data_IF_964755270286
#
_entry.id   IF_964755270286
#
_cell.length_a   1.000
_cell.length_b   1.000
_cell.length_c   1.000
_cell.angle_alpha   90.00
_cell.angle_beta   90.00
_cell.angle_gamma   90.00
#
_symmetry.space_group_name_H-M   'P 1'
#
loop_
_entity.id
_entity.type
_entity.pdbx_description
1 polymer ?
#
# COMPACT_ATOMS: atom_id res chain seq x y z
N UNK A 1 -6.10 -37.44 2.68
CA UNK A 1 -5.44 -36.74 1.91
C UNK A 1 -6.06 -35.23 1.87
N UNK A 2 -4.91 -34.74 2.55
CA UNK A 2 -5.43 -32.84 2.97
C UNK A 2 -4.88 -32.67 1.66
N UNK A 3 -5.66 -31.68 0.83
CA UNK A 3 -5.13 -30.82 -0.23
C UNK A 3 -5.23 -29.42 0.54
N UNK A 4 -3.67 -29.19 1.18
CA UNK A 4 -3.71 -27.50 1.22
C UNK A 4 -4.09 -26.84 0.27
N UNK A 5 -4.79 -26.19 0.59
CA UNK A 5 -5.49 -24.71 -0.47
C UNK A 5 -4.53 -24.04 -0.38
N UNK A 6 -2.98 -24.26 -1.25
CA UNK A 6 -2.01 -23.49 -1.06
C UNK A 6 -2.52 -21.75 -2.09
N UNK A 7 -3.66 -21.23 -1.54
CA UNK A 7 -3.66 -19.81 -2.09
C UNK A 7 -2.24 -19.29 -2.78
N UNK A 8 -2.40 -19.30 -4.10
CA UNK A 8 -1.62 -18.79 -5.24
C UNK A 8 -0.99 -17.44 -4.88
N UNK A 9 0.09 -16.95 -4.40
CA UNK A 9 0.64 -15.63 -3.87
C UNK A 9 0.24 -14.66 -5.10
N UNK A 10 0.16 -13.49 -4.98
CA UNK A 10 -0.46 -12.61 -5.80
C UNK A 10 0.98 -11.76 -6.91
N UNK A 11 2.09 -11.83 -5.27
CA UNK A 11 3.32 -11.08 -5.64
C UNK A 11 4.34 -12.37 -4.94
N UNK A 12 5.21 -12.46 -6.15
CA UNK A 12 6.33 -13.72 -5.92
C UNK A 12 7.66 -12.96 -6.21
N UNK A 13 8.96 -12.82 -5.27
CA UNK A 13 10.26 -11.94 -5.24
C UNK A 13 11.03 -13.21 -4.79
N UNK A 14 11.65 -13.22 -5.79
CA UNK A 14 13.08 -14.73 -5.60
C UNK A 14 14.11 -14.02 -5.89
N UNK A 15 15.02 -13.91 -4.73
CA UNK A 15 16.66 -13.59 -4.73
C UNK A 15 16.65 -12.29 -5.38
N UNK A 16 15.53 -11.75 -5.56
CA UNK A 16 16.14 -10.63 -6.47
C UNK A 16 17.26 -9.05 -5.31
N UNK A 17 17.98 -8.49 -6.34
CA UNK A 17 19.01 -7.61 -5.85
C UNK A 17 18.70 -6.80 -6.52
N UNK A 18 19.68 -5.37 -5.88
CA UNK A 18 19.17 -3.95 -6.74
C UNK A 18 20.36 -3.09 -6.00
N UNK A 19 20.81 -2.45 -7.15
CA UNK A 19 21.57 -1.47 -7.22
C UNK A 19 21.39 0.27 -7.78
N UNK A 20 22.04 1.40 -7.16
CA UNK A 20 22.20 2.37 -8.10
C UNK A 20 23.29 2.62 -8.37
N UNK A 21 24.04 2.79 -9.60
CA UNK A 21 25.40 2.30 -9.73
C UNK A 21 26.25 1.30 -9.17
N UNK A 22 26.81 1.82 -8.24
CA UNK A 22 27.93 0.51 -7.36
C UNK A 22 27.41 0.04 -5.78
N UNK A 23 26.05 1.48 -5.49
CA UNK A 23 25.31 1.47 -3.79
C UNK A 23 24.54 0.52 -4.14
N UNK A 24 24.49 -0.88 -3.45
CA UNK A 24 23.57 -2.07 -3.22
C UNK A 24 22.50 -1.77 -2.32
N UNK A 25 21.11 -1.07 -2.51
CA UNK A 25 20.10 -1.22 -2.08
C UNK A 25 18.92 -2.24 -1.48
N UNK A 26 19.26 -3.16 -2.05
CA UNK A 26 18.62 -4.78 -1.68
C UNK A 26 19.13 -5.78 -2.36
N UNK A 27 19.16 -6.48 -0.94
CA UNK A 27 20.39 -7.95 -1.58
C UNK A 27 19.21 -9.15 -1.21
N UNK A 28 19.31 -10.05 -1.58
CA UNK A 28 18.88 -11.21 -1.81
C UNK A 28 17.62 -11.39 -1.38
N UNK A 29 16.41 -10.20 -1.84
CA UNK A 29 15.05 -10.18 -1.06
C UNK A 29 13.81 -11.58 -1.62
N UNK A 30 13.85 -12.11 -0.84
CA UNK A 30 12.57 -13.59 -1.17
C UNK A 30 11.49 -12.90 0.07
N UNK A 31 10.19 -12.92 -0.81
CA UNK A 31 9.10 -12.27 -0.40
C UNK A 31 8.12 -12.40 -0.90
N UNK A 32 6.57 -13.42 -0.50
CA UNK A 32 5.89 -13.97 -0.96
C UNK A 32 4.37 -13.19 -0.39
N UNK A 33 3.39 -12.27 -1.64
CA UNK A 33 2.19 -11.63 -0.78
C UNK A 33 1.57 -12.76 -0.71
N UNK A 34 0.62 -13.33 -0.42
CA UNK A 34 -0.77 -14.28 -0.21
C UNK A 34 -1.71 -13.12 -0.96
N UNK A 35 -2.64 -13.30 -1.87
CA UNK A 35 -4.13 -13.12 -2.12
C UNK A 35 -5.01 -12.96 -0.54
N UNK A 36 -5.73 -11.69 -0.32
CA UNK A 36 -6.32 -10.97 0.75
C UNK A 36 -5.34 -11.28 1.68
N UNK A 37 -4.26 -11.06 1.96
CA UNK A 37 -3.45 -10.54 2.87
C UNK A 37 -3.29 -8.89 2.93
N UNK A 38 -3.20 -8.67 4.69
CA UNK A 38 -2.48 -7.50 4.32
C UNK A 38 -1.35 -6.67 5.11
N UNK A 39 -0.13 -7.03 4.42
CA UNK A 39 1.29 -6.90 4.67
C UNK A 39 1.64 -5.52 4.53
N UNK A 40 2.26 -5.50 5.98
CA UNK A 40 2.96 -4.30 6.91
C UNK A 40 4.59 -4.55 6.22
N UNK A 41 5.22 -3.45 5.55
CA UNK A 41 5.94 -3.45 5.34
C UNK A 41 6.93 -2.03 5.73
N UNK A 42 8.01 -2.69 7.15
CA UNK A 42 8.70 -1.83 7.84
C UNK A 42 10.47 -1.88 8.00
N UNK A 43 11.06 -0.97 8.04
CA UNK A 43 12.49 -0.70 8.25
C UNK A 43 12.55 0.67 8.29
N UNK A 44 13.84 1.42 8.58
CA UNK A 44 14.33 2.06 8.84
C UNK A 44 14.10 3.09 7.47
N UNK A 45 14.92 4.71 7.56
CA UNK A 45 15.10 5.03 6.63
C UNK A 45 15.94 4.89 5.52
N UNK A 46 16.05 4.60 4.14
CA UNK A 46 16.67 4.66 3.25
C UNK A 46 17.33 2.27 3.47
N UNK A 47 16.32 2.04 3.88
CA UNK A 47 16.60 0.58 4.00
C UNK A 47 16.24 -0.64 2.61
N UNK A 48 15.30 0.37 1.79
CA UNK A 48 15.13 0.19 0.35
C UNK A 48 13.34 -0.24 0.05
N UNK A 49 12.65 0.19 0.61
CA UNK A 49 11.35 0.14 0.83
C UNK A 49 10.42 0.89 -0.55
N UNK A 50 10.87 1.90 -0.48
CA UNK A 50 10.39 2.92 -1.73
C UNK A 50 11.33 2.18 -3.18
N UNK A 51 12.56 1.21 -2.98
CA UNK A 51 12.67 1.07 -4.43
C UNK A 51 12.16 -0.79 -4.36
N UNK A 52 12.00 -0.95 -3.55
CA UNK A 52 11.07 -2.29 -3.66
C UNK A 52 9.82 -2.32 -4.16
N UNK A 53 9.01 -0.65 -3.73
CA UNK A 53 7.39 -0.23 -4.59
C UNK A 53 8.09 -0.17 -5.82
N UNK A 54 8.90 0.55 -6.52
CA UNK A 54 9.58 1.05 -7.44
C UNK A 54 9.73 -0.32 -8.62
N UNK A 55 10.42 -1.28 -7.98
CA UNK A 55 10.49 -2.75 -8.78
C UNK A 55 8.77 -3.50 -8.69
N UNK A 56 7.94 -3.76 -7.86
CA UNK A 56 6.95 -3.95 -7.77
C UNK A 56 5.98 -3.15 -8.77
N UNK A 57 6.67 -1.88 -8.85
CA UNK A 57 5.64 -1.00 -10.03
C UNK A 57 5.72 -1.05 -11.36
N UNK A 58 7.11 -1.84 -11.69
CA UNK A 58 7.93 -2.02 -12.56
C UNK A 58 8.57 -0.94 -13.19
N UNK A 59 8.57 0.27 -12.47
CA UNK A 59 9.50 1.37 -12.82
C UNK A 59 11.22 1.29 -12.37
N UNK A 60 11.50 0.52 -11.82
CA UNK A 60 12.80 -0.36 -11.91
C UNK A 60 12.79 -1.50 -11.84
N UNK A 61 14.05 -2.04 -12.50
CA UNK A 61 14.32 -3.33 -13.22
C UNK A 61 15.28 -3.99 -12.09
N UNK A 62 14.95 -4.94 -11.42
CA UNK A 62 16.18 -5.85 -10.56
C UNK A 62 16.98 -6.21 -11.56
N UNK A 63 18.73 -6.21 -10.60
CA UNK A 63 19.64 -6.84 -11.48
C UNK A 63 19.95 -7.95 -11.12
N UNK A 64 19.33 -8.76 -10.07
CA UNK A 64 19.32 -10.24 -9.95
C UNK A 64 18.12 -10.65 -9.34
N UNK A 65 17.55 -12.07 -9.65
CA UNK A 65 16.49 -12.42 -9.53
C UNK A 65 15.57 -12.21 -10.22
N UNK A 66 13.64 -12.93 -9.65
CA UNK A 66 12.88 -12.56 -10.24
C UNK A 66 11.74 -12.11 -9.57
N UNK A 67 10.84 -11.52 -10.00
CA UNK A 67 9.46 -10.85 -9.56
C UNK A 67 8.14 -11.31 -10.70
N UNK A 68 7.24 -12.04 -10.36
CA UNK A 68 6.24 -12.60 -10.34
C UNK A 68 4.80 -11.68 -9.54
N UNK A 69 4.01 -10.90 -10.92
CA UNK A 69 3.29 -10.48 -9.86
C UNK A 69 1.51 -10.91 -11.05
N UNK A 70 0.64 -11.45 -10.11
CA UNK A 70 -0.73 -12.01 -10.36
C UNK A 70 0.31 -13.65 -11.88
N UNK A 71 0.96 -14.26 -11.07
CA UNK A 71 1.43 -15.31 -11.76
C UNK A 71 2.27 -14.62 -13.37
N UNK A 72 2.46 -13.62 -13.16
CA UNK A 72 3.17 -13.23 -14.85
C UNK A 72 4.44 -12.58 -14.19
N UNK A 73 5.37 -12.62 -14.91
CA UNK A 73 6.59 -12.27 -14.82
C UNK A 73 6.92 -10.43 -15.16
N UNK A 74 7.11 -9.85 -13.74
CA UNK A 74 6.88 -8.68 -14.19
C UNK A 74 7.37 -7.43 -15.22
N UNK A 75 8.42 -8.33 -15.84
CA UNK A 75 8.62 -7.53 -17.37
C UNK A 75 7.48 -7.64 -18.42
N UNK A 76 6.87 -8.87 -17.89
CA UNK A 76 5.55 -9.05 -19.24
C UNK A 76 4.05 -9.01 -18.52
N UNK A 77 4.27 -7.93 -17.27
CA UNK A 77 2.37 -7.96 -16.84
C UNK A 77 2.00 -6.50 -17.41
N UNK A 78 0.88 -6.63 -17.66
CA UNK A 78 0.28 -5.33 -18.44
C UNK A 78 -0.77 -4.63 -17.95
N UNK A 79 -1.77 -5.92 -16.73
CA UNK A 79 -2.41 -5.56 -16.61
C UNK A 79 -2.84 -4.36 -14.81
N UNK A 80 -2.08 -3.24 -15.28
CA UNK A 80 -1.58 -2.73 -14.64
C UNK A 80 -3.12 -1.59 -13.51
N UNK A 81 -4.10 -1.83 -13.83
CA UNK A 81 -5.28 -1.85 -13.66
C UNK A 81 -5.51 -2.38 -12.16
N UNK A 82 -5.26 -3.83 -12.21
CA UNK A 82 -5.43 -4.29 -11.25
C UNK A 82 -4.51 -4.14 -9.70
N UNK A 83 -3.43 -3.01 -9.93
CA UNK A 83 -2.89 -2.73 -9.04
C UNK A 83 -2.92 -0.69 -8.65
N UNK A 84 -3.69 -0.75 -7.95
CA UNK A 84 -4.25 0.50 -7.14
C UNK A 84 -2.28 0.83 -6.37
N UNK A 85 -2.18 2.03 -6.37
CA UNK A 85 -0.95 2.77 -5.76
C UNK A 85 -1.18 4.04 -5.10
N UNK A 86 -1.02 4.21 -3.64
CA UNK A 86 -0.99 5.45 -3.15
C UNK A 86 0.46 6.48 -2.63
N UNK A 87 0.99 6.77 -3.67
CA UNK A 87 2.40 7.54 -3.18
C UNK A 87 2.55 8.08 -1.39
N UNK A 88 3.66 8.04 -1.14
CA UNK A 88 4.07 9.29 -0.08
C UNK A 88 3.74 10.61 -0.11
N UNK A 89 3.75 11.18 -1.80
CA UNK A 89 3.92 12.59 -2.11
C UNK A 89 2.30 12.70 -2.29
N UNK A 90 1.05 11.93 -2.43
CA UNK A 90 -0.01 11.87 -2.29
C UNK A 90 -0.23 13.01 -1.31
N UNK A 91 0.10 13.55 -0.45
CA UNK A 91 0.03 14.41 0.74
C UNK A 91 0.43 15.85 0.34
N UNK A 92 1.04 15.82 -0.64
CA UNK A 92 1.63 17.06 -0.35
C UNK A 92 1.24 17.80 -1.81
N UNK A 93 -0.10 17.68 -1.99
CA UNK A 93 -0.81 18.22 -3.19
C UNK A 93 -0.76 19.87 -2.73
N UNK A 94 -0.26 21.10 -3.94
CA UNK A 94 -0.30 22.07 -3.90
C UNK A 94 -1.72 22.70 -4.17
N UNK A 95 -1.94 22.96 -2.54
CA UNK A 95 -3.32 23.86 -2.35
C UNK A 95 -3.53 25.31 -3.38
N UNK A 96 -2.83 25.35 -4.17
CA UNK A 96 -2.99 26.42 -5.28
C UNK A 96 -3.34 25.62 -6.58
N UNK A 97 -3.87 24.22 -6.94
CA UNK A 97 -4.14 23.68 -8.30
C UNK A 97 -5.58 23.37 -7.89
N UNK A 98 -6.68 24.38 -8.97
CA UNK A 98 -7.93 24.23 -9.23
C UNK A 98 -8.40 22.87 -9.23
N UNK A 99 -8.36 21.82 -8.59
CA UNK A 99 -8.88 20.39 -8.73
C UNK A 99 -10.22 19.60 -8.19
N UNK A 100 -10.86 19.60 -8.89
CA UNK A 100 -11.75 18.74 -7.96
C UNK A 100 -11.56 17.46 -7.44
N UNK A 101 -12.24 16.96 -6.07
CA UNK A 101 -12.00 15.52 -5.60
C UNK A 101 -12.71 14.57 -6.59
N UNK A 102 -13.67 14.78 -7.36
CA UNK A 102 -13.91 14.28 -8.97
C UNK A 102 -13.02 14.08 -9.84
N UNK A 103 -12.40 14.92 -10.02
CA UNK A 103 -11.43 15.36 -10.93
C UNK A 103 -9.77 14.33 -10.88
N UNK A 104 -9.44 14.70 -9.16
CA UNK A 104 -8.52 13.29 -8.57
C UNK A 104 -9.16 12.07 -8.87
N UNK A 105 -10.18 11.71 -8.51
CA UNK A 105 -10.48 10.41 -8.71
C UNK A 105 -10.54 10.23 -9.88
N UNK A 106 -11.18 10.32 -10.62
CA UNK A 106 -11.05 10.46 -11.92
C UNK A 106 -9.62 9.91 -12.89
N UNK A 107 -8.67 10.60 -12.18
CA UNK A 107 -7.59 10.15 -12.43
C UNK A 107 -7.10 9.05 -12.92
N UNK A 108 -7.55 8.23 -11.95
CA UNK A 108 -7.29 6.32 -11.51
C UNK A 108 -7.78 5.48 -12.59
N UNK A 109 -8.72 6.14 -14.02
CA UNK A 109 -9.25 5.77 -14.44
C UNK A 109 -8.21 5.40 -15.71
N UNK A 110 -7.47 6.71 -16.59
CA UNK A 110 -6.60 6.71 -17.27
C UNK A 110 -6.05 5.79 -17.77
N UNK A 111 -5.27 4.91 -17.00
CA UNK A 111 -4.56 3.99 -16.99
C UNK A 111 -5.30 2.36 -18.46
N UNK A 112 -7.15 2.54 -17.56
CA UNK A 112 -7.87 1.54 -18.38
C UNK A 112 -8.71 2.00 -19.93
N UNK A 113 -8.84 3.38 -19.41
CA UNK A 113 -9.47 4.60 -20.28
C UNK A 113 -9.22 4.72 -21.69
N UNK A 114 -7.69 5.23 -21.88
CA UNK A 114 -6.50 5.74 -22.69
C UNK A 114 -6.61 7.27 -22.41
N UNK A 115 -5.70 8.28 -22.40
CA UNK A 115 -5.71 9.29 -22.19
C UNK A 115 -6.54 10.60 -23.08
N UNK A 116 -7.01 9.81 -24.22
CA UNK A 116 -7.78 10.84 -25.47
C UNK A 116 -9.12 10.39 -25.07
N UNK A 117 -9.88 9.53 -24.06
CA UNK A 117 -11.49 8.78 -23.88
C UNK A 117 -12.08 9.33 -23.22
N UNK A 118 -13.44 10.03 -23.68
CA UNK A 118 -14.09 10.34 -22.68
C UNK A 118 -14.74 9.73 -21.19
N UNK A 119 -14.90 9.76 -20.39
CA UNK A 119 -15.69 9.40 -19.08
C UNK A 119 -17.11 9.16 -19.67
N UNK A 120 -17.25 7.53 -19.93
CA UNK A 120 -19.13 7.26 -20.08
C UNK A 120 -19.64 7.25 -18.79
N UNK A 121 -20.89 6.47 -18.44
CA UNK A 121 -21.54 6.45 -17.69
C UNK A 121 -21.10 5.34 -16.78
N UNK A 122 -20.58 4.14 -16.99
CA UNK A 122 -20.05 3.31 -16.70
C UNK A 122 -18.78 3.69 -15.29
N UNK A 123 -17.67 4.68 -16.14
CA UNK A 123 -16.83 5.37 -15.03
C UNK A 123 -17.16 6.27 -14.63
N UNK A 124 -18.18 7.10 -14.59
CA UNK A 124 -18.63 8.03 -13.49
C UNK A 124 -19.45 7.23 -12.77
N UNK A 125 -20.01 6.52 -12.72
CA UNK A 125 -20.56 5.33 -11.73
C UNK A 125 -19.05 4.92 -10.81
N UNK A 126 -18.66 4.01 -11.53
CA UNK A 126 -17.15 3.80 -10.20
C UNK A 126 -16.51 5.21 -9.92
N UNK A 127 -16.21 6.10 -10.56
CA UNK A 127 -15.77 7.28 -9.58
C UNK A 127 -16.92 7.45 -8.05
N UNK A 128 -18.11 7.72 -8.61
CA UNK A 128 -19.05 7.48 -7.37
C UNK A 128 -18.97 6.59 -6.44
N UNK A 129 -19.01 5.30 -6.64
CA UNK A 129 -18.56 4.18 -5.74
C UNK A 129 -17.34 3.88 -5.27
N UNK A 130 -16.53 4.46 -5.63
CA UNK A 130 -14.96 4.44 -5.04
C UNK A 130 -14.78 5.70 -4.11
N UNK A 131 -15.61 7.14 -4.50
CA UNK A 131 -15.82 8.19 -3.39
C UNK A 131 -16.76 7.34 -2.32
N UNK A 132 -17.50 6.99 -2.28
CA UNK A 132 -18.58 6.29 -1.75
C UNK A 132 -17.91 5.21 -0.27
N UNK A 133 -16.77 4.15 -0.88
CA UNK A 133 -16.17 3.49 -0.33
C UNK A 133 -15.40 4.01 0.88
N UNK A 134 -15.11 5.47 0.67
CA UNK A 134 -13.91 6.23 1.41
C UNK A 134 -14.64 7.02 2.26
N UNK A 135 -15.90 7.69 2.01
CA UNK A 135 -17.14 8.37 2.58
C UNK A 135 -16.61 10.01 2.33
N UNK A 136 -16.38 9.94 0.78
CA UNK A 136 -16.03 11.15 0.27
C UNK A 136 -17.37 11.59 -0.77
N UNK A 137 -18.19 11.25 -1.16
CA UNK A 137 -18.94 11.23 -2.21
C UNK A 137 -19.18 12.78 -2.19
N UNK A 138 -19.84 13.49 -0.91
CA UNK A 138 -20.28 14.72 -0.53
C UNK A 138 -19.41 15.60 -0.80
N UNK A 139 -18.27 15.13 -1.08
CA UNK A 139 -16.91 16.09 -1.21
C UNK A 139 -16.68 16.52 -2.79
N UNK A 140 -17.30 15.73 -3.73
CA UNK A 140 -16.89 15.37 -5.30
C UNK A 140 -16.42 16.62 -5.78
N UNK A 141 -17.37 17.84 -5.30
CA UNK A 141 -17.36 18.77 -5.82
C UNK A 141 -16.32 20.26 -5.30
N UNK A 142 -15.99 19.80 -4.36
CA UNK A 142 -15.19 20.77 -3.53
C UNK A 142 -13.41 20.31 -4.12
N UNK A 143 -12.91 21.72 -3.96
CA UNK A 143 -11.14 21.70 -4.45
C UNK A 143 -10.70 20.94 -3.27
N UNK A 144 -9.52 20.29 -3.96
CA UNK A 144 -8.75 19.20 -2.76
C UNK A 144 -7.96 19.48 -2.05
N UNK A 145 -7.42 21.01 -2.12
CA UNK A 145 -6.93 22.11 -1.77
C UNK A 145 -7.72 22.69 -0.47
N UNK A 146 -8.86 22.35 -0.37
CA UNK A 146 -10.02 23.06 0.71
C UNK A 146 -10.24 21.61 1.65
N UNK A 147 -9.84 20.43 1.65
CA UNK A 147 -9.56 19.46 2.36
C UNK A 147 -8.85 19.13 3.74
N UNK A 148 -9.09 18.58 4.48
CA UNK A 148 -8.15 18.30 5.85
C UNK A 148 -7.08 17.20 5.36
N UNK A 149 -5.64 16.97 6.24
CA UNK A 149 -4.88 15.99 5.42
C UNK A 149 -5.46 14.81 5.08
N UNK A 150 -6.14 14.15 6.26
CA UNK A 150 -7.23 13.12 6.50
C UNK A 150 -8.14 12.84 5.35
N UNK A 151 -8.81 13.71 5.40
CA UNK A 151 -9.50 13.72 4.19
C UNK A 151 -9.15 13.38 2.50
N UNK A 152 -7.91 14.19 2.41
CA UNK A 152 -7.16 14.16 0.92
C UNK A 152 -6.52 12.89 0.78
N UNK A 153 -5.90 12.17 2.01
CA UNK A 153 -5.57 10.92 1.86
C UNK A 153 -6.73 9.92 1.37
N UNK A 154 -8.30 10.00 2.06
CA UNK A 154 -9.23 9.35 1.50
C UNK A 154 -9.65 9.68 0.42
N UNK A 155 -9.43 10.69 -0.32
CA UNK A 155 -9.49 10.60 -2.17
C UNK A 155 -8.50 10.16 -2.49
N UNK A 156 -6.86 10.19 -2.22
CA UNK A 156 -6.24 9.60 -2.87
C UNK A 156 -6.41 8.09 -2.92
N UNK A 157 -7.09 7.53 -2.07
CA UNK A 157 -7.77 6.24 -1.91
C UNK A 157 -8.68 5.87 -2.83
N UNK A 158 -9.92 6.61 -2.88
CA UNK A 158 -10.73 6.75 -3.80
C UNK A 158 -9.43 6.33 -5.29
N UNK A 159 -9.45 7.54 -5.65
CA UNK A 159 -8.30 7.32 -6.64
C UNK A 159 -7.63 6.28 -7.06
N UNK A 160 -7.12 5.28 -6.43
CA UNK A 160 -6.09 3.79 -6.42
C UNK A 160 -7.09 2.61 -6.43
N UNK A 161 -8.46 3.14 -5.86
CA UNK A 161 -9.58 1.79 -5.79
C UNK A 161 -10.26 1.74 -6.90
N UNK A 162 -10.76 3.28 -7.74
CA UNK A 162 -11.77 3.40 -8.68
C UNK A 162 -11.28 2.29 -9.98
N UNK A 163 -10.21 1.94 -10.16
CA UNK A 163 -9.94 1.19 -11.36
C UNK A 163 -10.94 -0.56 -11.19
N UNK A 164 -11.31 -0.44 -9.69
CA UNK A 164 -11.36 -1.79 -8.67
C UNK A 164 -10.11 -3.04 -8.64
N UNK A 165 -9.18 -2.37 -8.12
CA UNK A 165 -7.93 -3.41 -8.21
C UNK A 165 -8.03 -4.39 -6.95
N UNK A 166 -7.10 -5.32 -7.13
CA UNK A 166 -6.99 -6.39 -6.88
C UNK A 166 -5.49 -6.54 -5.65
N UNK A 167 -4.91 -5.28 -6.18
CA UNK A 167 -4.23 -4.71 -5.30
C UNK A 167 -3.54 -3.86 -4.97
N UNK A 168 -3.48 -3.56 -3.57
CA UNK A 168 -3.55 -2.02 -3.20
C UNK A 168 -2.19 -1.98 -2.51
N UNK A 169 -1.41 -0.80 -3.10
CA UNK A 169 -0.02 -0.55 -2.12
C UNK A 169 0.04 0.93 -1.69
N UNK A 170 0.33 1.08 -0.59
CA UNK A 170 0.32 2.65 0.14
C UNK A 170 1.92 2.57 0.46
N UNK A 171 2.63 3.36 0.03
CA UNK A 171 3.11 3.85 0.72
C UNK A 171 3.44 5.39 2.06
N UNK A 172 3.89 5.23 2.31
CA UNK A 172 3.76 6.22 4.11
C UNK A 172 2.82 6.64 4.00
N UNK A 173 1.46 6.33 4.04
CA UNK A 173 0.34 7.44 3.83
C UNK A 173 -0.51 8.13 4.97
N UNK A 174 0.49 7.80 6.11
CA UNK A 174 -0.20 8.52 7.22
C UNK A 174 0.85 9.60 7.71
N UNK A 175 1.78 9.87 7.23
CA UNK A 175 2.56 11.19 7.22
C UNK A 175 2.08 12.39 6.99
N UNK A 176 1.91 13.13 8.56
CA UNK A 176 1.13 14.61 8.71
C UNK A 176 -0.27 14.13 8.83
N UNK A 177 -0.94 13.14 8.96
CA UNK A 177 -2.18 13.07 9.62
C UNK A 177 -2.21 12.61 10.90
N UNK A 178 -3.42 13.22 11.45
CA UNK A 178 -3.36 13.26 13.01
C UNK A 178 -3.83 12.04 13.78
N UNK A 179 -3.83 11.54 14.45
CA UNK A 179 -3.79 10.29 15.16
C UNK A 179 -5.30 9.81 15.15
N UNK A 180 -6.35 10.74 15.34
CA UNK A 180 -7.92 10.22 15.09
C UNK A 180 -8.08 9.68 13.59
N UNK A 181 -7.41 10.89 12.59
CA UNK A 181 -7.59 10.42 11.02
C UNK A 181 -6.85 9.30 10.49
N UNK A 182 -5.47 8.78 11.68
CA UNK A 182 -4.74 7.71 11.10
C UNK A 182 -5.61 6.26 11.87
N UNK A 183 -6.08 6.45 12.99
CA UNK A 183 -7.31 5.26 12.99
C UNK A 183 -8.21 4.85 12.25
N UNK A 184 -9.18 6.42 11.86
CA UNK A 184 -9.79 5.66 10.94
C UNK A 184 -9.43 5.20 9.70
N UNK A 185 -8.16 5.82 8.81
CA UNK A 185 -7.79 5.32 8.02
C UNK A 185 -7.18 3.57 7.90
N UNK A 186 -6.82 3.28 9.14
CA UNK A 186 -6.38 1.73 9.11
C UNK A 186 -7.77 0.87 9.47
N UNK A 187 -9.12 1.45 9.91
CA UNK A 187 -10.11 0.91 9.83
C UNK A 187 -10.92 0.54 8.56
N UNK A 188 -10.52 1.60 7.67
CA UNK A 188 -11.02 2.10 6.32
C UNK A 188 -10.42 1.19 5.19
N UNK A 189 -8.72 0.72 5.62
CA UNK A 189 -7.99 -0.32 4.97
C UNK A 189 -8.70 -2.02 5.42
N UNK A 190 -8.80 -1.82 6.52
CA UNK A 190 -9.51 -3.96 7.32
C UNK A 190 -10.70 -3.43 6.15
N UNK A 191 -11.68 -2.78 6.50
CA UNK A 191 -13.11 -2.89 5.98
C UNK A 191 -12.84 -3.23 3.99
N UNK A 192 -12.16 -2.33 3.56
CA UNK A 192 -11.33 -2.80 2.18
C UNK A 192 -10.91 -4.25 1.99
N UNK A 193 -9.70 -4.66 2.74
CA UNK A 193 -9.07 -6.30 2.74
C UNK A 193 -10.14 -7.07 3.30
N UNK A 194 -10.97 -6.89 4.35
CA UNK A 194 -11.83 -8.32 5.08
C UNK A 194 -13.34 -8.05 3.88
N UNK A 195 -13.80 -6.94 3.58
CA UNK A 195 -15.06 -7.12 2.96
C UNK A 195 -14.69 -7.00 1.02
N UNK A 196 -13.91 -6.88 0.52
CA UNK A 196 -13.59 -7.00 -0.48
C UNK A 196 -12.91 -7.61 -1.25
N UNK A 197 -11.99 -8.30 -0.41
CA UNK A 197 -10.66 -9.43 -0.31
C UNK A 197 -9.49 -8.51 -1.54
N UNK A 198 -9.84 -7.64 -1.00
CA UNK A 198 -8.45 -6.64 -1.63
C UNK A 198 -6.84 -6.91 -0.72
N UNK A 199 -5.87 -7.30 -1.51
CA UNK A 199 -4.81 -7.67 -1.06
C UNK A 199 -3.96 -6.40 -0.69
N UNK A 200 -3.16 -6.02 0.10
CA UNK A 200 -3.18 -5.04 0.88
C UNK A 200 -1.29 -4.83 1.23
N UNK A 201 -0.62 -3.80 0.94
CA UNK A 201 0.63 -3.89 0.79
C UNK A 201 1.12 -2.27 1.60
N UNK A 202 1.42 -2.27 2.89
CA UNK A 202 1.64 -1.34 3.38
C UNK A 202 2.57 -0.93 4.24
N UNK A 203 3.45 0.18 3.63
CA UNK A 203 4.88 0.68 4.23
C UNK A 203 4.75 1.64 4.64
N UNK A 204 5.05 1.73 6.14
CA UNK A 204 5.34 2.50 7.15
C UNK A 204 6.18 2.46 8.10
N UNK A 205 7.13 3.56 8.82
CA UNK A 205 7.81 3.79 9.69
C UNK A 205 7.03 3.34 11.38
N UNK A 206 5.53 3.40 11.47
CA UNK A 206 4.79 3.61 12.67
C UNK A 206 4.43 2.22 12.81
N UNK A 207 5.47 1.32 13.75
CA UNK A 207 5.08 -0.23 13.97
C UNK A 207 3.59 -0.63 14.45
N UNK A 208 3.79 0.77 15.91
CA UNK A 208 3.15 -0.18 16.86
C UNK A 208 1.85 0.39 16.16
N UNK A 209 1.58 1.50 15.53
CA UNK A 209 -0.06 1.56 15.44
C UNK A 209 -0.22 0.41 14.07
N UNK A 210 0.39 -0.27 13.20
CA UNK A 210 0.50 -1.01 11.98
C UNK A 210 -0.34 -2.28 12.23
N UNK A 211 0.86 -2.88 13.40
CA UNK A 211 0.70 -4.65 13.67
C UNK A 211 -0.50 -4.70 14.53
N UNK A 212 -1.89 -3.51 15.19
CA UNK A 212 -3.18 -4.28 15.32
C UNK A 212 -4.04 -4.39 13.95
N UNK A 213 -4.11 -3.86 12.87
CA UNK A 213 -4.18 -4.30 11.36
C UNK A 213 -3.95 -5.30 10.38
N UNK A 214 -2.64 -5.72 11.05
CA UNK A 214 -2.08 -6.39 9.32
C UNK A 214 -2.05 -7.65 9.80
N UNK A 215 -2.29 -8.34 9.17
CA UNK A 215 -2.04 -10.08 8.99
C UNK A 215 -0.61 -10.23 9.47
N UNK A 216 0.04 -10.30 7.81
CA UNK A 216 1.48 -10.20 8.21
C UNK A 216 2.31 -8.98 8.11
N UNK A 217 3.45 -9.09 8.50
CA UNK A 217 5.15 -8.13 8.94
C UNK A 217 6.03 -8.44 7.59
N UNK A 218 6.78 -7.60 7.10
CA UNK A 218 7.86 -8.15 6.50
C UNK A 218 8.99 -6.89 6.43
N UNK A 219 10.31 -7.30 8.04
CA UNK A 219 10.97 -6.43 8.16
C UNK A 219 11.98 -6.17 6.60
N UNK A 220 12.47 -5.02 6.19
CA UNK A 220 13.21 -4.74 5.21
C UNK A 220 14.88 -3.96 5.66
N UNK A 221 15.58 -4.30 5.95
CA UNK A 221 17.15 -3.51 6.11
C UNK A 221 18.22 -3.92 4.66
N UNK A 222 17.74 -3.49 3.50
CA UNK A 222 18.88 -3.85 2.22
C UNK A 222 18.34 -5.55 1.99
N UNK A 223 18.48 -6.37 3.13
CA UNK A 223 17.91 -7.70 3.50
C UNK A 223 16.22 -7.66 3.83
N UNK A 224 16.08 -8.92 3.76
CA UNK A 224 14.53 -9.40 4.32
C UNK A 224 15.26 -10.15 6.46
N UNK A 225 14.74 -9.09 7.11
CA UNK A 225 15.03 -9.77 8.34
C UNK A 225 14.17 -10.45 9.33
N UNK A 226 12.68 -10.23 8.30
CA UNK A 226 11.47 -10.79 8.98
C UNK A 226 10.42 -11.12 8.13
N UNK A 227 9.35 -12.37 7.72
CA UNK A 227 8.53 -12.36 7.38
C UNK A 227 7.66 -13.46 8.01
N UNK A 228 6.70 -12.69 8.25
CA UNK A 228 5.65 -14.20 8.85
C UNK A 228 4.70 -13.52 9.36
N UNK A 229 3.89 -14.12 10.52
CA UNK A 229 2.39 -13.33 10.65
C UNK A 229 2.21 -12.29 11.94
N UNK A 230 1.62 -11.26 11.82
CA UNK A 230 2.06 -10.07 13.18
C UNK A 230 2.38 -10.81 14.57
N UNK A 231 1.45 -11.60 14.71
CA UNK A 231 1.67 -12.31 15.71
C UNK A 231 2.78 -12.68 16.24
N UNK A 232 3.64 -13.51 15.91
CA UNK A 232 5.44 -13.86 15.47
C UNK A 232 6.09 -12.70 15.41
N UNK A 233 5.58 -11.47 14.83
CA UNK A 233 6.76 -10.56 14.74
C UNK A 233 6.19 -9.62 16.18
N UNK A 234 5.50 -9.43 16.92
CA UNK A 234 5.09 -8.98 18.05
C UNK A 234 6.05 -10.05 19.54
N UNK A 235 6.47 -11.39 19.13
CA UNK A 235 7.14 -12.15 19.60
C UNK A 235 8.73 -12.06 19.52
N UNK A 236 8.93 -11.23 17.89
CA UNK A 236 10.30 -11.35 17.62
C UNK A 236 11.49 -10.22 18.19
N UNK A 237 12.65 -10.13 18.56
CA UNK A 237 13.36 -9.43 18.91
C UNK A 237 13.95 -8.48 17.80
N UNK A 238 13.37 -7.26 17.69
CA UNK A 238 13.62 -5.89 16.86
C UNK A 238 14.65 -5.05 17.01
N UNK A 239 15.77 -5.71 17.88
CA UNK A 239 17.02 -4.96 18.47
C UNK A 239 18.15 -5.32 17.33
N UNK A 240 18.19 -5.99 16.60
CA UNK A 240 19.02 -6.56 15.51
C UNK A 240 18.98 -5.50 14.34
N UNK A 241 17.31 -4.82 14.22
CA UNK A 241 16.73 -4.19 13.09
C UNK A 241 17.34 -2.80 13.15
N UNK A 242 17.10 -1.98 14.03
CA UNK A 242 16.85 -1.07 14.46
C UNK A 242 18.16 -0.11 15.27
N UNK A 243 18.86 -1.41 15.77
CA UNK A 243 20.27 -0.36 16.13
C UNK A 243 20.25 -0.13 17.49
N UNK A 244 19.09 -0.42 18.43
CA UNK A 244 18.73 -0.15 19.59
C UNK A 244 17.57 -0.69 20.18
N UNK A 245 17.36 -0.83 21.51
CA UNK A 245 16.01 -1.86 22.07
C UNK A 245 15.24 -0.93 21.82
N UNK A 246 14.41 -1.31 20.43
CA UNK A 246 12.87 -0.59 20.34
C UNK A 246 11.96 -1.90 20.87
N UNK A 247 11.54 -1.53 22.03
CA UNK A 247 10.13 -1.82 22.44
C UNK A 247 8.85 -1.57 21.75
N UNK A 248 8.21 -2.59 21.35
CA UNK A 248 6.92 -1.89 20.60
C UNK A 248 6.26 -2.28 22.25
N UNK A 249 5.96 -0.73 22.30
CA UNK A 249 4.98 0.14 22.83
C UNK A 249 3.91 -0.51 22.79
N UNK A 250 3.17 -1.34 23.35
CA UNK A 250 1.76 -1.90 23.08
C UNK A 250 0.80 -0.61 23.58
N UNK A 251 0.13 0.20 23.41
CA UNK A 251 -0.89 0.89 24.21
C UNK A 251 -2.38 -0.19 24.18
N UNK A 252 -1.64 -0.49 25.24
CA UNK A 252 -3.19 -1.32 26.30
C UNK A 252 -4.31 -0.41 26.41
N UNK A 253 -5.13 -0.29 25.53
CA UNK A 253 -6.26 0.86 25.68
C UNK A 253 -7.31 -0.05 26.58
N UNK A 254 -6.86 -0.72 27.78
CA UNK A 254 -7.53 -0.67 28.79
C UNK A 254 -8.66 -0.70 29.34
N UNK A 255 -10.27 -0.93 29.09
CA UNK A 255 -11.21 -0.49 29.28
C UNK A 255 -11.00 -0.04 30.66
N UNK A 256 -12.25 1.42 30.54
CA UNK A 256 -12.26 1.56 32.02
C UNK A 256 -13.79 1.14 32.03
N UNK A 257 -14.48 0.52 33.26
CA UNK A 257 -15.86 0.35 33.42
C UNK A 257 -17.01 1.34 33.65
#
# INVERSE_FOLDING_TARGET
MDKSNQETPIVQINNVSFQYGTQPILEDINLSIKKGSFLGLVGPNGSGKSTLIKILLGLEKPNKGQIRVFDTPINKFKAWEKIGYVSQKANSFNTGFPVTVYEVVSMGLYGKVGLLRFLNRKHKNQIHEALEKVGMDEYKSRNIGELSGGQQQRVFIARALVSDPDFLILDEPTVGVDAASVQHFYELLTKLNVKKNITLLLVTHDIGAMTSFVTDVACLNKNLHFHGSSQDFKESDLSSLYGHDVQVITHDHGGAD
#
